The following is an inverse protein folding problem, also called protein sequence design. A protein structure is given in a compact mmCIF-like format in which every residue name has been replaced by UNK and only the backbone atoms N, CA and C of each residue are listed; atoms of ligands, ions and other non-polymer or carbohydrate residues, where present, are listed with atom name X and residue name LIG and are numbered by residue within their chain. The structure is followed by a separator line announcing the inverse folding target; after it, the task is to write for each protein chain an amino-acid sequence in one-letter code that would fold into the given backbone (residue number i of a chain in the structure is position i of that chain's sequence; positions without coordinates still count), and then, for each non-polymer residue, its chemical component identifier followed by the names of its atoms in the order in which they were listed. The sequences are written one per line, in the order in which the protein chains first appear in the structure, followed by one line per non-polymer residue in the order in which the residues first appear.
data_IF_681501697668
#
_entry.id   IF_681501697668
#
_cell.length_a   1.000
_cell.length_b   1.000
_cell.length_c   1.000
_cell.angle_alpha   90.00
_cell.angle_beta   90.00
_cell.angle_gamma   90.00
#
_symmetry.space_group_name_H-M   'P 1'
#
loop_
_entity.id
_entity.type
_entity.pdbx_description
1 polymer ?
#
# COMPACT_ATOMS: atom_id res chain seq x y z
N UNK A 1 25.51 7.82 -23.55
CA UNK A 1 24.15 8.54 -22.76
C UNK A 1 24.64 8.17 -21.61
N UNK A 2 25.12 8.39 -19.89
CA UNK A 2 25.25 8.27 -18.73
C UNK A 2 23.97 8.26 -18.01
N UNK A 3 23.85 7.44 -16.98
CA UNK A 3 22.74 7.65 -15.85
C UNK A 3 22.30 9.62 -15.41
N UNK A 4 23.74 9.95 -15.42
CA UNK A 4 23.12 11.35 -14.99
C UNK A 4 22.73 11.94 -16.45
N UNK A 5 22.17 12.04 -17.41
CA UNK A 5 22.47 12.75 -18.77
C UNK A 5 20.33 12.61 -18.76
N UNK A 6 19.83 11.59 -17.82
CA UNK A 6 18.20 11.39 -17.81
C UNK A 6 17.87 12.18 -16.75
N UNK A 7 17.33 13.85 -17.48
CA UNK A 7 16.98 14.79 -16.34
C UNK A 7 15.21 15.22 -16.82
N UNK A 8 14.52 14.72 -16.13
CA UNK A 8 13.37 15.33 -16.55
C UNK A 8 13.00 16.83 -15.81
N UNK A 9 12.67 17.65 -16.68
CA UNK A 9 12.02 18.75 -15.67
C UNK A 9 10.82 18.76 -14.95
N UNK A 10 10.43 19.14 -14.02
CA UNK A 10 9.30 18.36 -12.86
C UNK A 10 8.89 19.86 -12.69
N UNK A 11 8.03 20.82 -14.18
CA UNK A 11 7.76 21.65 -14.05
C UNK A 11 5.92 21.60 -14.42
N UNK A 12 5.25 20.54 -14.90
CA UNK A 12 3.80 20.26 -14.99
C UNK A 12 2.98 20.84 -13.88
N UNK A 13 3.60 21.02 -12.66
CA UNK A 13 2.83 22.00 -11.99
C UNK A 13 3.40 22.46 -10.58
N UNK A 14 3.06 24.04 -10.38
CA UNK A 14 3.49 24.59 -9.19
C UNK A 14 2.81 24.67 -7.87
N UNK A 15 3.57 24.02 -6.57
CA UNK A 15 2.96 24.43 -5.56
C UNK A 15 3.71 25.64 -4.46
N UNK A 16 1.86 26.10 -4.44
CA UNK A 16 2.27 27.59 -3.86
C UNK A 16 1.48 27.97 -1.90
N UNK A 17 2.24 28.18 -1.66
CA UNK A 17 1.66 28.04 -0.19
C UNK A 17 0.10 28.46 -0.23
N UNK A 18 -0.45 29.56 -1.29
CA UNK A 18 -1.42 29.97 -1.43
C UNK A 18 -2.72 28.87 -1.66
N UNK A 19 -2.57 27.95 -2.37
CA UNK A 19 -3.20 27.17 -3.42
C UNK A 19 -3.23 25.81 -2.49
N UNK A 20 -2.83 25.82 -0.98
CA UNK A 20 -2.57 24.81 -0.02
C UNK A 20 -3.74 24.47 0.42
N UNK A 21 -4.66 23.42 0.61
CA UNK A 21 -5.29 23.43 1.83
C UNK A 21 -4.99 23.82 2.88
N UNK A 22 -5.89 24.08 4.59
CA UNK A 22 -5.24 24.48 5.65
C UNK A 22 -5.09 23.19 6.24
N UNK A 23 -5.77 22.24 5.97
CA UNK A 23 -6.25 20.62 6.49
C UNK A 23 -5.07 19.88 5.63
N UNK A 24 -3.85 19.21 6.08
CA UNK A 24 -3.44 18.64 5.07
C UNK A 24 -3.88 17.29 4.61
N UNK A 25 -4.92 16.65 5.33
CA UNK A 25 -5.85 15.53 4.79
C UNK A 25 -7.03 15.93 3.68
N UNK A 26 -7.56 17.04 3.39
CA UNK A 26 -7.63 17.63 2.99
C UNK A 26 -7.09 18.07 1.54
N UNK A 27 -6.53 18.23 1.93
CA UNK A 27 -4.61 17.99 0.94
C UNK A 27 -4.50 16.99 0.08
N UNK A 28 -4.88 15.94 0.64
CA UNK A 28 -4.34 15.03 0.28
C UNK A 28 -5.14 14.12 -0.41
N UNK A 29 -6.81 14.48 -0.25
CA UNK A 29 -8.14 14.21 -0.64
C UNK A 29 -7.85 14.64 -1.98
N UNK A 30 -8.04 16.13 -2.19
CA UNK A 30 -7.54 16.51 -3.28
C UNK A 30 -6.45 15.91 -4.79
N UNK A 31 -5.35 15.76 -4.05
CA UNK A 31 -4.15 15.47 -4.61
C UNK A 31 -4.79 13.91 -5.37
N UNK A 32 -5.25 12.96 -4.42
CA UNK A 32 -5.56 11.79 -5.11
C UNK A 32 -7.03 11.80 -5.78
N UNK A 33 -8.09 12.32 -5.94
CA UNK A 33 -8.89 12.85 -6.67
C UNK A 33 -8.38 13.22 -8.14
N UNK A 34 -7.45 14.38 -8.11
CA UNK A 34 -6.89 14.38 -9.18
C UNK A 34 -5.98 13.38 -9.93
N UNK A 35 -4.97 12.22 -8.97
CA UNK A 35 -4.79 11.26 -9.50
C UNK A 35 -5.44 10.45 -10.08
N UNK A 36 -6.78 9.96 -9.47
CA UNK A 36 -7.83 9.19 -10.49
C UNK A 36 -8.48 9.95 -11.31
N UNK A 37 -8.80 10.98 -11.49
CA UNK A 37 -9.12 12.06 -12.89
C UNK A 37 -8.15 12.23 -14.02
N UNK A 38 -6.99 12.20 -13.55
CA UNK A 38 -5.94 12.10 -14.26
C UNK A 38 -5.26 11.01 -15.09
N UNK A 39 -5.78 9.50 -14.45
CA UNK A 39 -5.99 7.98 -14.76
C UNK A 39 -4.43 7.90 -14.95
N UNK A 40 -3.81 8.20 -13.39
CA UNK A 40 -2.50 7.89 -13.02
C UNK A 40 -2.39 6.36 -13.02
N UNK A 41 -2.00 5.72 -13.30
CA UNK A 41 -1.74 4.57 -13.08
C UNK A 41 -1.50 3.93 -11.83
N UNK A 42 -2.38 3.06 -11.14
CA UNK A 42 -2.26 2.49 -9.43
C UNK A 42 -2.38 3.99 -9.05
N UNK A 43 -3.46 4.78 -8.81
CA UNK A 43 -3.49 6.24 -7.86
C UNK A 43 -3.29 5.69 -6.77
N UNK A 44 -4.07 4.25 -6.32
CA UNK A 44 -3.91 3.93 -4.56
C UNK A 44 -2.70 3.13 -4.50
N UNK A 45 -1.74 2.72 -5.44
CA UNK A 45 -0.52 2.35 -4.86
C UNK A 45 0.26 3.05 -4.42
N UNK A 46 0.88 2.47 -3.22
CA UNK A 46 1.79 3.22 -2.00
C UNK A 46 2.92 2.36 -1.83
N UNK A 47 4.25 2.92 -1.73
CA UNK A 47 5.61 2.13 -1.19
C UNK A 47 5.12 2.07 0.27
N UNK A 48 4.90 0.81 0.85
CA UNK A 48 5.10 0.96 2.70
C UNK A 48 6.72 0.38 2.68
N UNK A 49 7.14 1.55 3.60
CA UNK A 49 8.70 1.28 4.30
C UNK A 49 8.21 0.40 6.19
N UNK A 50 8.63 -0.73 6.76
CA UNK A 50 8.58 -0.68 7.65
C UNK A 50 10.14 -1.22 8.10
N UNK A 51 10.34 -1.57 9.61
CA UNK A 51 11.60 -1.45 10.23
C UNK A 51 11.43 -2.77 11.41
N UNK A 52 12.16 -3.80 10.73
CA UNK A 52 12.23 -5.25 12.06
C UNK A 52 13.39 -4.50 13.40
N UNK A 53 13.26 -5.86 14.10
CA UNK A 53 13.68 -5.26 15.42
C UNK A 53 15.42 -5.03 15.54
N UNK A 54 15.53 -5.77 14.64
CA UNK A 54 17.43 -4.83 14.42
C UNK A 54 17.51 -4.27 13.36
N UNK A 55 16.75 -3.04 13.06
CA UNK A 55 16.63 -1.74 12.76
C UNK A 55 16.95 -2.11 11.36
N UNK A 56 16.17 -3.08 10.52
CA UNK A 56 16.83 -2.82 8.94
C UNK A 56 14.89 -2.89 8.03
N UNK A 57 15.57 -1.72 7.33
CA UNK A 57 14.55 -1.12 6.96
C UNK A 57 14.38 -2.46 5.59
N UNK A 58 13.16 -2.34 5.23
CA UNK A 58 12.16 -3.14 4.12
C UNK A 58 11.30 -2.57 3.65
N UNK A 59 10.71 -2.14 2.42
CA UNK A 59 10.15 -1.29 1.41
C UNK A 59 9.25 -2.43 0.44
N UNK A 60 7.71 -2.02 0.09
CA UNK A 60 7.03 -2.80 -0.94
C UNK A 60 5.93 -1.71 -0.91
N UNK A 61 5.16 -2.50 -2.47
CA UNK A 61 3.72 -1.48 -2.63
C UNK A 61 2.98 -2.12 -1.96
N UNK A 62 2.27 -1.16 -1.20
CA UNK A 62 0.71 -1.22 -0.69
C UNK A 62 -0.23 -1.13 -1.34
N UNK A 63 -1.59 -1.28 -1.45
CA UNK A 63 -2.63 -0.25 -2.43
C UNK A 63 -3.58 0.07 -0.72
N UNK A 64 -3.92 1.28 -0.90
CA UNK A 64 -4.79 2.45 -0.14
C UNK A 64 -6.47 1.59 -0.42
N UNK A 65 -6.94 1.09 0.65
CA UNK A 65 -8.12 0.44 0.73
C UNK A 65 -9.05 1.23 1.70
N UNK A 66 -8.81 2.62 2.82
CA UNK A 66 -10.07 3.18 3.28
C UNK A 66 -9.39 4.48 3.68
N UNK A 67 -9.71 5.54 3.66
CA UNK A 67 -9.07 6.56 4.03
C UNK A 67 -9.82 7.81 4.85
N UNK A 68 -9.95 8.03 6.32
CA UNK A 68 -10.57 8.75 6.94
C UNK A 68 -10.10 9.57 7.97
N UNK A 69 -10.98 10.10 8.70
CA UNK A 69 -10.70 11.04 9.75
C UNK A 69 -9.20 10.02 10.69
N UNK A 70 -8.77 8.80 10.69
CA UNK A 70 -8.27 8.09 11.25
C UNK A 70 -6.96 7.71 10.80
N UNK A 71 -6.82 8.18 9.61
CA UNK A 71 -6.11 7.89 8.69
C UNK A 71 -5.94 7.00 7.19
N UNK A 72 -4.96 6.15 7.04
CA UNK A 72 -4.86 5.56 6.06
C UNK A 72 -4.94 4.16 6.31
N UNK A 73 -6.08 3.37 5.50
CA UNK A 73 -6.21 1.98 5.87
C UNK A 73 -5.57 0.96 4.65
N UNK A 74 -4.99 -0.06 4.56
CA UNK A 74 -4.42 -1.09 3.96
C UNK A 74 -4.87 -2.40 3.95
N UNK A 75 -4.71 -3.70 3.53
CA UNK A 75 -4.97 -4.79 4.24
C UNK A 75 -3.74 -5.80 3.41
N UNK A 76 -3.51 -6.65 4.81
CA UNK A 76 -2.62 -7.44 4.50
C UNK A 76 -2.51 -8.97 4.82
N UNK A 77 -1.23 -9.34 5.00
CA UNK A 77 -1.02 -10.85 5.66
C UNK A 77 -0.86 -10.76 6.99
N UNK A 78 -1.26 -10.84 8.27
CA UNK A 78 -0.40 -10.57 9.68
C UNK A 78 1.11 -11.45 9.73
N UNK A 79 0.80 -12.49 9.51
CA UNK A 79 2.04 -13.10 9.13
C UNK A 79 3.28 -12.53 8.17
N UNK A 80 2.91 -12.38 7.29
CA UNK A 80 3.62 -11.77 6.25
C UNK A 80 5.02 -11.02 6.94
N UNK A 81 6.31 -10.64 6.10
CA UNK A 81 7.22 -9.41 6.84
C UNK A 81 7.32 -8.40 7.54
N UNK A 82 6.15 -8.00 6.33
CA UNK A 82 5.80 -6.07 6.95
C UNK A 82 5.12 -6.62 8.35
N UNK A 83 3.81 -7.80 8.11
CA UNK A 83 3.04 -7.69 9.21
C UNK A 83 4.21 -7.87 10.90
N UNK A 84 4.48 -9.01 10.63
CA UNK A 84 5.95 -9.05 11.74
C UNK A 84 6.62 -7.75 12.47
N UNK A 85 7.47 -7.21 10.94
CA UNK A 85 7.82 -5.86 11.20
C UNK A 85 7.14 -4.40 11.66
N UNK A 86 5.74 -4.75 11.89
CA UNK A 86 4.72 -3.96 12.27
C UNK A 86 4.36 -4.42 13.57
N UNK A 87 4.70 -5.64 13.95
CA UNK A 87 4.23 -6.00 15.51
C UNK A 87 5.26 -5.81 16.57
N UNK A 88 6.63 -5.59 16.11
CA UNK A 88 7.65 -4.74 16.96
C UNK A 88 7.82 -4.07 16.98
N UNK A 89 7.65 -3.07 15.64
CA UNK A 89 7.96 -1.42 15.51
C UNK A 89 6.76 -1.11 14.54
N UNK A 90 6.19 -0.15 15.55
CA UNK A 90 4.85 -0.11 14.53
C UNK A 90 5.02 1.27 13.79
N UNK A 91 6.22 2.18 13.88
CA UNK A 91 6.54 2.99 13.06
C UNK A 91 6.90 2.51 11.44
N UNK A 92 6.03 3.34 10.55
CA UNK A 92 5.96 3.36 9.35
C UNK A 92 6.09 4.63 8.61
N UNK A 93 6.52 4.22 6.79
CA UNK A 93 6.86 5.70 6.20
C UNK A 93 6.01 4.57 5.19
N UNK A 94 5.20 6.08 4.55
CA UNK A 94 4.57 5.45 3.23
C UNK A 94 4.33 6.79 1.87
N UNK A 95 5.05 6.07 1.11
CA UNK A 95 5.02 7.02 -0.35
C UNK A 95 4.22 6.65 -1.05
N UNK A 96 3.16 7.90 -2.14
CA UNK A 96 2.65 7.68 -2.87
C UNK A 96 3.18 8.24 -4.07
N UNK A 97 3.81 7.76 -5.37
CA UNK A 97 4.59 8.67 -6.47
C UNK A 97 3.50 8.51 -7.64
N UNK A 98 2.88 9.93 -8.38
CA UNK A 98 2.14 9.72 -9.15
C UNK A 98 3.17 11.05 -10.10
N UNK A 99 3.23 9.45 -11.22
CA UNK A 99 4.54 9.99 -12.10
C UNK A 99 3.76 11.19 -13.11
N UNK A 100 2.33 11.02 -13.37
CA UNK A 100 1.97 11.37 -14.85
C UNK A 100 1.87 13.50 -13.86
N UNK A 101 1.37 13.13 -12.46
CA UNK A 101 1.09 14.18 -12.03
C UNK A 101 2.73 15.39 -11.78
N UNK A 102 4.06 14.37 -11.36
CA UNK A 102 5.19 14.73 -10.92
C UNK A 102 5.30 15.23 -9.50
N UNK A 103 4.14 14.56 -8.58
CA UNK A 103 3.93 14.49 -7.57
C UNK A 103 4.39 12.76 -6.58
N UNK A 104 4.59 13.89 -5.39
CA UNK A 104 4.85 12.49 -4.48
C UNK A 104 4.27 12.94 -3.27
N UNK A 105 3.38 12.07 -2.26
CA UNK A 105 2.82 11.65 -1.03
C UNK A 105 3.33 11.56 -0.08
N UNK A 106 3.99 11.87 1.38
CA UNK A 106 4.61 10.75 2.14
C UNK A 106 3.43 11.01 3.24
N UNK A 107 3.51 9.81 3.77
CA UNK A 107 2.86 9.60 5.54
C UNK A 107 3.82 9.08 6.23
N UNK A 108 3.47 9.79 7.68
CA UNK A 108 5.16 9.31 8.08
C UNK A 108 3.75 8.91 9.83
N UNK A 109 4.30 7.81 10.48
CA UNK A 109 3.30 7.36 11.71
C UNK A 109 3.22 6.25 12.13
N UNK A 110 2.37 5.83 13.61
CA UNK A 110 2.38 4.75 13.92
C UNK A 110 1.01 3.69 13.17
N UNK A 111 1.20 2.71 13.22
CA UNK A 111 0.15 1.91 12.27
C UNK A 111 -0.41 0.98 13.76
N UNK A 112 -1.60 0.94 13.87
CA UNK A 112 -2.56 0.39 14.33
C UNK A 112 -3.15 -0.98 13.56
N UNK A 113 -3.64 -1.93 14.05
CA UNK A 113 -4.69 -2.93 13.31
C UNK A 113 -5.85 -2.18 13.33
N UNK A 114 -6.69 -2.82 12.34
CA UNK A 114 -8.03 -2.30 12.57
C UNK A 114 -8.88 -3.65 12.87
N UNK A 115 -10.26 -3.52 13.37
CA UNK A 115 -11.21 -4.76 14.04
C UNK A 115 -10.96 -5.70 13.57
N UNK A 116 -11.05 -7.06 14.05
CA UNK A 116 -11.54 -8.11 13.14
C UNK A 116 -12.35 -8.28 12.54
N UNK A 117 -13.43 -7.64 12.86
CA UNK A 117 -14.87 -7.59 12.31
C UNK A 117 -14.33 -6.57 10.47
N UNK A 118 -13.78 -5.56 10.92
CA UNK A 118 -13.45 -5.10 9.47
C UNK A 118 -12.70 -5.57 8.63
N UNK A 119 -11.64 -6.21 8.93
CA UNK A 119 -10.82 -7.16 8.32
C UNK A 119 -11.76 -8.55 7.93
N UNK A 120 -12.63 -8.84 8.11
CA UNK A 120 -13.67 -9.87 7.63
C UNK A 120 -14.03 -9.87 6.66
N UNK A 121 -15.09 -8.29 7.32
CA UNK A 121 -15.49 -7.81 6.37
C UNK A 121 -15.20 -7.44 4.48
N UNK A 122 -13.77 -7.02 4.63
CA UNK A 122 -12.87 -6.70 3.49
C UNK A 122 -12.85 -8.02 3.24
N UNK A 123 -12.19 -8.67 3.86
CA UNK A 123 -11.86 -10.07 3.25
C UNK A 123 -12.92 -10.87 2.40
N UNK A 124 -14.08 -10.66 3.21
CA UNK A 124 -15.48 -11.38 2.40
C UNK A 124 -16.20 -10.28 1.13
N UNK A 125 -15.68 -9.34 1.16
CA UNK A 125 -15.77 -8.58 -0.09
C UNK A 125 -14.81 -8.71 -1.28
N UNK A 126 -14.29 -9.61 -1.06
CA UNK A 126 -13.09 -9.57 -2.64
C UNK A 126 -13.35 -10.88 -3.37
N UNK A 127 -13.36 -10.42 -4.75
CA UNK A 127 -13.36 -11.64 -5.50
C UNK A 127 -13.24 -13.08 -5.11
N UNK A 128 -14.03 -14.20 -4.97
CA UNK A 128 -13.56 -15.39 -4.95
C UNK A 128 -11.95 -16.03 -5.38
N UNK A 129 -10.93 -15.90 -6.07
CA UNK A 129 -10.19 -16.25 -6.58
C UNK A 129 -8.95 -15.44 -5.63
N UNK A 130 -9.41 -13.92 -4.97
CA UNK A 130 -8.56 -13.49 -4.40
C UNK A 130 -8.28 -13.81 -3.14
N UNK A 131 -9.32 -14.10 -2.48
CA UNK A 131 -9.67 -14.68 -1.46
C UNK A 131 -9.27 -15.94 -1.37
N UNK A 132 -9.62 -16.88 -2.08
CA UNK A 132 -8.36 -18.53 -2.34
C UNK A 132 -7.01 -18.51 -2.40
N UNK A 133 -7.00 -16.74 -3.24
CA UNK A 133 -5.06 -16.88 -3.36
C UNK A 133 -5.09 -16.64 -2.07
N UNK A 134 -5.24 -15.59 -0.79
CA UNK A 134 -4.79 -15.46 0.13
C UNK A 134 -4.72 -16.40 1.37
N UNK A 135 -5.41 -17.83 0.97
CA UNK A 135 -5.42 -18.83 1.80
C UNK A 135 -4.48 -19.81 1.10
N UNK A 136 -4.33 -19.55 -0.06
CA UNK A 136 -3.26 -20.66 -0.45
C UNK A 136 -2.19 -20.10 -0.28
N UNK A 137 -1.27 -18.92 -0.17
CA UNK A 137 -0.45 -18.24 -0.27
C UNK A 137 0.25 -17.82 1.33
N UNK A 138 1.58 -18.27 1.87
CA UNK A 138 1.83 -18.16 3.21
C UNK A 138 2.87 -17.22 2.82
N UNK A 139 2.45 -15.83 2.34
CA UNK A 139 3.10 -14.73 2.29
C UNK A 139 4.19 -14.33 2.86
N UNK A 140 5.48 -14.09 1.83
CA UNK A 140 6.67 -13.80 2.76
C UNK A 140 7.91 -15.19 3.15
N UNK A 141 6.87 -16.49 2.52
CA UNK A 141 7.22 -17.66 3.32
C UNK A 141 8.08 -18.21 1.62
N UNK A 142 8.88 -18.84 1.72
CA UNK A 142 9.32 -19.97 0.27
C UNK A 142 8.83 -20.92 0.03
N UNK A 143 8.08 -21.09 -0.82
CA UNK A 143 7.39 -22.12 -1.51
C UNK A 143 7.62 -22.14 -2.80
N UNK A 144 7.36 -23.69 -2.91
CA UNK A 144 7.40 -23.91 -4.82
C UNK A 144 6.43 -23.62 -5.42
N UNK A 145 6.34 -23.32 -6.97
CA UNK A 145 5.33 -23.10 -7.84
C UNK A 145 3.71 -23.95 -7.63
N UNK A 146 4.64 -25.18 -7.55
CA UNK A 146 3.45 -26.70 -7.62
C UNK A 146 3.12 -26.65 -6.34
N UNK A 147 3.50 -26.62 -4.93
CA UNK A 147 2.71 -26.79 -3.98
C UNK A 147 1.98 -25.30 -3.52
N UNK A 148 2.09 -24.36 -4.28
CA UNK A 148 0.98 -23.33 -4.06
C UNK A 148 -0.07 -23.19 -5.27
N UNK A 149 0.11 -24.15 -6.33
CA UNK A 149 -1.03 -24.32 -7.06
C UNK A 149 -1.94 -25.02 -6.66
N UNK A 150 -1.31 -26.41 -6.15
CA UNK A 150 -1.88 -27.77 -5.23
C UNK A 150 -3.02 -26.99 -3.71
N UNK A 151 -2.31 -25.92 -3.22
CA UNK A 151 -2.72 -25.38 -1.90
C UNK A 151 -4.24 -24.30 -2.92
N UNK A 152 -3.90 -24.15 -3.76
CA UNK A 152 -4.95 -23.06 -4.14
C UNK A 152 -5.73 -23.96 -4.69
N UNK A 153 -5.61 -25.43 -5.41
CA UNK A 153 -6.87 -26.21 -6.32
C UNK A 153 -7.91 -26.95 -4.39
N UNK A 154 -6.92 -27.04 -3.75
CA UNK A 154 -7.22 -27.75 -2.02
C UNK A 154 -8.40 -26.59 -1.60
N UNK A 155 -8.44 -25.44 -1.44
CA UNK A 155 -9.32 -24.28 -1.09
C UNK A 155 -10.59 -24.19 -2.28
N UNK A 156 -10.36 -24.46 -3.38
CA UNK A 156 -11.03 -24.74 -4.75
C UNK A 156 -12.17 -25.39 -4.51
N UNK A 157 -11.53 -26.51 -4.65
CA UNK A 157 -12.52 -27.85 -3.89
C UNK A 157 -13.30 -28.13 -3.04
N UNK A 158 -12.51 -27.44 -1.50
CA UNK A 158 -13.58 -27.34 -0.49
C UNK A 158 -14.73 -26.70 -0.25
N UNK A 159 -14.82 -25.49 -1.70
CA UNK A 159 -15.88 -24.40 -1.59
C UNK A 159 -17.43 -25.12 -2.13
#
# INVERSE_FOLDING_TARGET
MSLADFRNEYERFSLSENELCADPRQQFQRWLDQAIELKEVEPTAMTLATVNAEGRPSARVVLLKGYDEQGLVFFTNYASRKGTDLDQNPWASLSFFWASMQRQVRFEGRISRISAAESDEYFHSRPLGSRIGAWASPQSQPISRAELDARAKQYTESL
#
